data_IF_355367630333
#
_entry.id   IF_355367630333
#
_cell.length_a   1.000
_cell.length_b   1.000
_cell.length_c   1.000
_cell.angle_alpha   90.00
_cell.angle_beta   90.00
_cell.angle_gamma   90.00
#
_symmetry.space_group_name_H-M   'P 1'
#
loop_
_entity.id
_entity.type
_entity.pdbx_description
1 polymer ?
#
# COMPACT_ATOMS: atom_id res chain seq x y z
N UNK A 1 -15.60 -7.62 27.42
CA UNK A 1 -16.32 -8.76 26.26
C UNK A 1 -15.04 -8.40 25.37
N UNK A 2 -15.36 -9.81 24.47
CA UNK A 2 -14.29 -9.94 23.50
C UNK A 2 -15.05 -10.71 22.31
N UNK A 3 -14.74 -9.50 21.36
CA UNK A 3 -15.17 -9.58 20.10
C UNK A 3 -14.61 -10.51 19.09
N UNK A 4 -15.15 -12.09 19.08
CA UNK A 4 -13.96 -12.79 17.86
C UNK A 4 -14.92 -13.06 16.74
N UNK A 5 -14.07 -12.58 15.30
CA UNK A 5 -14.69 -12.06 14.07
C UNK A 5 -15.18 -13.93 13.60
N UNK A 6 -16.46 -13.95 13.38
CA UNK A 6 -16.85 -15.23 12.75
C UNK A 6 -16.40 -14.91 11.46
N UNK A 7 -16.03 -16.09 10.80
CA UNK A 7 -16.10 -16.11 9.16
C UNK A 7 -17.54 -16.64 8.61
N UNK A 8 -17.39 -15.65 7.67
CA UNK A 8 -18.43 -15.55 6.83
C UNK A 8 -18.63 -16.89 5.94
N UNK A 9 -19.77 -17.90 5.73
CA UNK A 9 -19.91 -18.58 4.53
C UNK A 9 -20.01 -18.37 3.63
N UNK A 10 -19.47 -17.34 2.72
CA UNK A 10 -19.73 -16.19 1.40
C UNK A 10 -18.27 -17.12 0.69
N UNK A 11 -18.88 -17.09 -0.49
CA UNK A 11 -17.49 -17.24 -1.45
C UNK A 11 -16.04 -16.76 -1.21
N UNK A 12 -14.88 -18.29 -1.07
CA UNK A 12 -13.58 -17.77 -0.74
C UNK A 12 -12.86 -17.30 -1.92
N UNK A 13 -12.41 -16.31 -1.47
CA UNK A 13 -11.20 -15.74 -1.69
C UNK A 13 -10.50 -16.50 -2.61
N UNK A 14 -10.58 -15.98 -4.13
CA UNK A 14 -9.91 -16.66 -4.91
C UNK A 14 -7.74 -16.22 -4.95
N UNK A 15 -8.09 -14.68 -4.32
CA UNK A 15 -6.48 -14.95 -4.19
C UNK A 15 -5.95 -15.32 -3.16
N UNK A 16 -4.68 -16.10 -2.88
CA UNK A 16 -3.95 -16.68 -1.56
C UNK A 16 -2.82 -15.31 -0.86
N UNK A 17 -3.16 -16.00 0.61
CA UNK A 17 -1.87 -14.96 1.14
C UNK A 17 -0.45 -14.67 0.75
N UNK A 18 -0.07 -15.42 0.05
CA UNK A 18 1.50 -15.44 -0.92
C UNK A 18 0.65 -14.18 -2.01
N UNK A 19 0.00 -14.36 -2.15
CA UNK A 19 -0.20 -13.33 -3.59
C UNK A 19 -0.68 -12.14 -2.97
N UNK A 20 -1.41 -11.95 -1.95
CA UNK A 20 -1.43 -10.68 -1.35
C UNK A 20 -0.37 -10.01 -0.77
N UNK A 21 0.35 -10.43 -0.11
CA UNK A 21 1.54 -10.35 0.46
C UNK A 21 2.89 -9.62 -0.64
N UNK A 22 2.64 -10.08 -1.98
CA UNK A 22 3.55 -9.77 -3.03
C UNK A 22 2.95 -8.30 -3.13
N UNK A 23 2.03 -8.51 -3.49
CA UNK A 23 1.37 -7.28 -4.17
C UNK A 23 1.35 -6.14 -3.52
N UNK A 24 1.52 -6.54 -1.89
CA UNK A 24 1.68 -5.14 -0.88
C UNK A 24 2.85 -4.96 -0.48
N UNK A 25 4.20 -5.80 -0.82
CA UNK A 25 5.01 -5.49 -0.92
C UNK A 25 5.54 -4.71 -1.84
N UNK A 26 5.17 -5.11 -3.29
CA UNK A 26 6.03 -4.19 -4.57
C UNK A 26 4.89 -2.72 -4.42
N UNK A 27 3.94 -2.39 -3.75
CA UNK A 27 2.87 -1.80 -3.24
C UNK A 27 3.47 -0.53 -2.63
N UNK A 28 4.53 -1.01 -1.60
CA UNK A 28 5.28 -0.25 -0.76
C UNK A 28 6.45 0.06 -0.96
N UNK A 29 7.38 -0.41 -2.47
CA UNK A 29 8.41 -0.22 -2.80
C UNK A 29 7.99 0.64 -3.56
N UNK A 30 6.45 0.84 -4.45
CA UNK A 30 6.02 2.10 -5.27
C UNK A 30 5.16 2.85 -5.00
N UNK A 31 4.96 3.46 -4.22
CA UNK A 31 4.12 3.98 -3.40
C UNK A 31 2.48 4.89 -4.31
N UNK A 32 3.26 5.73 -5.15
CA UNK A 32 2.42 6.06 -6.64
C UNK A 32 2.71 5.78 -7.60
N UNK A 33 2.32 3.84 -7.45
CA UNK A 33 2.23 3.55 -8.84
C UNK A 33 0.56 2.90 -8.99
N UNK A 34 -0.18 2.72 -9.91
CA UNK A 34 -1.48 2.49 -10.17
C UNK A 34 -1.96 1.20 -9.77
N UNK A 35 -2.90 0.72 -9.27
CA UNK A 35 -2.92 -0.78 -9.79
C UNK A 35 -2.35 -1.06 -11.24
N UNK A 36 -3.27 -0.65 -12.20
CA UNK A 36 -2.60 -1.20 -13.03
C UNK A 36 -0.95 -1.55 -13.77
N UNK A 37 -0.67 -0.54 -13.37
CA UNK A 37 1.05 -0.27 -13.17
C UNK A 37 1.08 -1.63 -12.26
N UNK A 38 1.04 -1.77 -11.20
CA UNK A 38 1.53 -2.99 -10.20
C UNK A 38 1.05 -4.13 -10.62
N UNK A 39 -0.34 -4.23 -11.00
CA UNK A 39 -0.58 -5.33 -12.06
C UNK A 39 0.40 -6.06 -13.08
N UNK A 40 0.96 -5.12 -14.26
CA UNK A 40 2.35 -5.27 -14.90
C UNK A 40 3.35 -5.92 -14.63
N UNK A 41 3.58 -5.42 -13.16
CA UNK A 41 4.69 -5.96 -12.62
C UNK A 41 4.64 -6.76 -11.57
N UNK A 42 3.59 -7.08 -11.02
CA UNK A 42 3.35 -8.51 -10.80
C UNK A 42 2.89 -9.20 -11.06
N UNK A 43 2.36 -9.76 -12.49
CA UNK A 43 1.40 -10.58 -13.39
C UNK A 43 2.96 -11.94 -13.70
N UNK A 44 3.89 -11.18 -13.95
CA UNK A 44 5.04 -12.44 -14.29
C UNK A 44 5.65 -12.96 -13.26
N UNK A 45 5.66 -12.43 -12.17
CA UNK A 45 5.81 -13.22 -10.78
C UNK A 45 5.24 -14.41 -10.07
N UNK A 46 3.97 -13.92 -10.38
CA UNK A 46 2.68 -14.83 -9.72
C UNK A 46 2.07 -15.80 -10.46
N UNK A 47 2.41 -16.40 -11.80
CA UNK A 47 2.11 -17.42 -12.47
C UNK A 47 0.55 -17.77 -12.18
N UNK A 48 0.16 -16.21 -12.61
CA UNK A 48 -1.18 -16.60 -12.71
C UNK A 48 -2.18 -15.19 -12.75
N UNK A 49 -3.28 -14.80 -13.44
CA UNK A 49 -4.19 -13.82 -13.76
C UNK A 49 -4.31 -12.85 -12.43
N UNK A 50 -3.88 -11.62 -12.20
CA UNK A 50 -4.59 -11.04 -11.28
C UNK A 50 -4.83 -9.61 -12.26
N UNK A 51 -6.45 -9.26 -12.07
CA UNK A 51 -6.62 -8.12 -12.33
C UNK A 51 -6.42 -7.23 -11.22
N UNK A 52 -6.33 -5.86 -12.25
CA UNK A 52 -6.57 -4.36 -11.43
C UNK A 52 -7.28 -4.37 -10.46
N UNK A 53 -8.56 -4.87 -10.54
CA UNK A 53 -9.43 -4.87 -9.57
C UNK A 53 -9.29 -5.86 -8.06
N UNK A 54 -8.58 -6.98 -8.56
CA UNK A 54 -8.13 -7.42 -7.63
C UNK A 54 -6.98 -6.87 -6.71
N UNK A 55 -6.03 -6.08 -6.90
CA UNK A 55 -4.97 -5.53 -6.78
C UNK A 55 -5.65 -4.48 -5.88
N UNK A 56 -6.43 -3.66 -6.75
CA UNK A 56 -7.04 -2.53 -5.72
C UNK A 56 -8.13 -2.81 -4.02
N UNK A 57 -8.56 -4.33 -4.53
CA UNK A 57 -8.89 -5.02 -3.01
C UNK A 57 -7.73 -5.28 -2.01
N UNK A 58 -6.91 -5.77 -3.01
CA UNK A 58 -6.14 -6.45 -1.98
C UNK A 58 -5.17 -5.37 -1.52
N UNK A 59 -4.75 -4.12 -1.84
CA UNK A 59 -4.72 -2.92 -1.07
C UNK A 59 -5.52 -1.97 0.02
N UNK A 60 -6.63 -2.10 -0.74
CA UNK A 60 -7.67 -2.04 0.69
C UNK A 60 -7.66 -2.52 1.44
N UNK A 61 -7.91 -3.68 1.73
CA UNK A 61 -7.17 -4.58 2.51
C UNK A 61 -6.31 -4.61 3.51
N UNK A 62 -4.66 -4.90 2.90
CA UNK A 62 -4.08 -4.19 3.66
C UNK A 62 -3.62 -2.85 4.23
N UNK A 63 -5.22 -1.87 4.19
CA UNK A 63 -5.05 -0.43 4.20
C UNK A 63 -3.59 0.21 3.34
N UNK A 64 -3.32 0.00 2.58
CA UNK A 64 -2.57 0.65 1.62
C UNK A 64 -3.17 1.23 0.56
N UNK A 65 -3.58 2.58 1.03
CA UNK A 65 -4.11 3.95 -0.01
C UNK A 65 -3.09 4.83 0.31
N UNK A 66 -2.87 5.23 -1.63
CA UNK A 66 -2.13 6.33 -1.50
C UNK A 66 -2.66 7.41 -0.75
N UNK A 67 -1.84 8.34 0.06
CA UNK A 67 -1.85 9.50 1.00
C UNK A 67 -1.03 10.10 0.09
N UNK A 68 -0.52 9.83 -0.69
CA UNK A 68 0.94 10.59 -1.24
C UNK A 68 0.14 11.78 -1.57
N UNK A 69 0.86 13.44 -1.19
CA UNK A 69 0.45 14.12 -1.95
C UNK A 69 0.68 14.18 -3.67
N UNK A 70 -0.20 14.51 -4.27
CA UNK A 70 0.53 14.67 -5.51
C UNK A 70 1.48 15.53 -6.15
N UNK A 71 1.65 16.69 -5.06
CA UNK A 71 2.95 17.30 -5.16
C UNK A 71 3.78 17.00 -3.95
N UNK A 72 4.67 15.86 -3.93
CA UNK A 72 5.47 16.18 -2.74
C UNK A 72 6.47 17.52 -3.20
N UNK A 73 6.43 18.38 -2.52
CA UNK A 73 7.60 19.75 -1.97
C UNK A 73 8.40 19.02 -2.30
N UNK A 74 9.51 19.56 -2.96
CA UNK A 74 11.34 19.02 -3.70
C UNK A 74 11.75 20.06 -2.24
N UNK A 75 11.50 19.71 -1.15
CA UNK A 75 12.58 20.41 -0.34
C UNK A 75 13.39 19.75 -0.27
N UNK A 76 14.86 19.97 -0.44
CA UNK A 76 15.98 19.42 -0.33
C UNK A 76 16.25 19.31 0.95
N UNK A 77 17.41 18.99 1.17
CA UNK A 77 17.23 17.75 2.40
C UNK A 77 18.11 18.90 3.71
N UNK A 78 18.29 20.10 3.59
CA UNK A 78 18.84 21.40 4.32
C UNK A 78 17.26 21.76 4.67
N UNK A 79 16.60 21.79 4.07
CA UNK A 79 15.13 22.64 4.10
C UNK A 79 14.22 21.44 5.28
N UNK A 80 14.36 20.30 4.78
CA UNK A 80 14.07 19.47 5.56
C UNK A 80 14.40 19.16 6.95
N UNK A 81 16.02 19.26 7.54
CA UNK A 81 16.49 19.56 8.74
C UNK A 81 15.91 20.40 9.54
N UNK A 82 16.28 21.83 8.53
CA UNK A 82 15.53 23.21 9.15
C UNK A 82 14.26 22.87 9.85
N UNK A 83 13.58 22.71 8.93
CA UNK A 83 12.32 22.18 9.39
C UNK A 83 11.59 21.67 10.96
N UNK A 84 12.63 19.99 10.63
CA UNK A 84 12.41 19.07 11.38
C UNK A 84 13.16 20.32 13.12
N UNK A 85 14.67 20.56 12.81
CA UNK A 85 14.71 21.83 13.80
C UNK A 85 13.87 21.94 14.82
N UNK A 86 13.35 22.96 14.09
CA UNK A 86 11.89 24.27 14.90
C UNK A 86 10.94 23.31 14.86
N UNK A 87 10.48 22.41 14.51
CA UNK A 87 8.91 21.49 15.13
C UNK A 87 9.71 21.02 16.94
N UNK A 88 10.77 20.52 16.61
CA UNK A 88 11.54 19.95 18.29
C UNK A 88 11.81 20.97 18.87
N UNK A 89 11.77 22.58 18.49
CA UNK A 89 12.40 23.71 19.27
C UNK A 89 10.69 24.39 19.89
N UNK A 90 9.64 23.94 19.16
CA UNK A 90 8.37 24.29 19.54
C UNK A 90 7.60 23.00 20.45
N UNK A 91 7.83 21.69 20.05
CA UNK A 91 7.52 20.65 21.34
C UNK A 91 8.34 20.72 22.24
N UNK A 92 9.02 21.39 22.80
CA UNK A 92 9.50 21.49 24.42
C UNK A 92 8.85 23.21 24.98
#
# INVERSE_FOLDING_TARGET
MSFTRRQGSGRPRQSSRRKDRHIASNARVQPTASSAALQAQVAPSLGGHVSSRTIGRCLAEGHLGSLCPLRALPLTPTHQHLRLKWFHARGN
#
